data_IF_992186918515
#
_entry.id   IF_992186918515
#
_cell.length_a   1.000
_cell.length_b   1.000
_cell.length_c   1.000
_cell.angle_alpha   90.00
_cell.angle_beta   90.00
_cell.angle_gamma   90.00
#
_symmetry.space_group_name_H-M   'P 1'
#
loop_
_entity.id
_entity.type
_entity.pdbx_description
1 polymer ?
#
# COMPACT_ATOMS: atom_id res chain seq x y z
N UNK A 1 -4.75 5.69 10.97
CA UNK A 1 -6.27 5.76 11.54
C UNK A 1 -6.91 6.38 10.31
N UNK A 2 -6.37 7.45 9.82
CA UNK A 2 -6.80 7.95 8.35
C UNK A 2 -7.06 7.03 7.46
N UNK A 3 -5.75 6.34 6.76
CA UNK A 3 -5.65 5.62 5.73
C UNK A 3 -6.59 4.25 6.38
N UNK A 4 -7.26 3.90 7.17
CA UNK A 4 -8.44 2.82 7.26
C UNK A 4 -9.39 2.93 7.21
N UNK A 5 -9.91 4.33 7.50
CA UNK A 5 -11.24 4.79 7.96
C UNK A 5 -11.43 5.13 5.85
N UNK A 6 -10.59 6.06 5.72
CA UNK A 6 -10.12 6.35 3.57
C UNK A 6 -10.73 4.77 3.07
N UNK A 7 -10.28 3.59 3.33
CA UNK A 7 -10.13 2.91 2.42
C UNK A 7 -10.85 1.71 3.42
N UNK A 8 -11.68 1.75 4.48
CA UNK A 8 -12.60 0.92 4.78
C UNK A 8 -11.96 -0.24 5.10
N UNK A 9 -10.42 -0.43 5.88
CA UNK A 9 -9.59 -1.08 6.32
C UNK A 9 -10.11 -2.05 7.68
N UNK A 10 -10.54 -2.99 7.71
CA UNK A 10 -10.80 -3.75 8.93
C UNK A 10 -9.94 -5.07 9.13
N UNK A 11 -9.39 -4.70 10.47
CA UNK A 11 -8.65 -6.17 10.17
C UNK A 11 -9.18 -7.15 11.69
N UNK A 12 -9.06 -8.28 11.47
CA UNK A 12 -9.59 -9.18 12.44
C UNK A 12 -8.82 -9.37 13.40
N UNK A 13 -7.82 -8.81 13.82
CA UNK A 13 -6.88 -9.36 15.26
C UNK A 13 -6.45 -8.21 15.07
N UNK A 14 -5.52 -7.90 16.33
CA UNK A 14 -4.21 -7.33 16.63
C UNK A 14 -2.91 -8.00 15.51
N UNK A 15 -2.62 -9.10 15.11
CA UNK A 15 -1.24 -9.50 15.03
C UNK A 15 -1.60 -9.34 13.35
N UNK A 16 -3.04 -9.55 12.58
CA UNK A 16 -3.21 -8.59 11.23
C UNK A 16 -3.31 -7.48 11.06
N UNK A 17 -3.12 -6.93 12.04
CA UNK A 17 -3.36 -5.17 11.93
C UNK A 17 -2.07 -4.64 11.94
N UNK A 18 -0.70 -5.08 13.31
CA UNK A 18 0.78 -5.28 13.12
C UNK A 18 1.17 -5.59 11.54
N UNK A 19 0.82 -6.89 11.09
CA UNK A 19 0.87 -7.02 10.02
C UNK A 19 1.32 -6.29 8.79
N UNK A 20 -0.14 -5.91 8.48
CA UNK A 20 -0.53 -4.66 7.59
C UNK A 20 -0.01 -3.51 8.23
N UNK A 21 -0.10 -3.00 8.74
CA UNK A 21 0.62 -1.99 9.58
C UNK A 21 1.88 -1.73 9.02
N UNK A 22 2.90 -2.70 9.29
CA UNK A 22 4.38 -2.53 8.89
C UNK A 22 4.42 -2.44 7.48
N UNK A 23 3.40 -3.48 6.64
CA UNK A 23 3.32 -3.40 5.12
C UNK A 23 3.43 -1.80 4.22
N UNK A 24 1.78 -0.72 5.40
CA UNK A 24 1.64 0.52 4.88
C UNK A 24 3.10 1.46 5.48
N UNK A 25 3.67 1.33 6.47
CA UNK A 25 4.96 2.01 6.50
C UNK A 25 6.13 1.89 6.05
N UNK A 26 6.27 0.74 5.36
CA UNK A 26 7.22 0.37 4.42
C UNK A 26 6.89 0.79 2.65
N UNK A 27 5.82 0.83 2.80
CA UNK A 27 5.41 1.11 0.86
C UNK A 27 5.23 3.01 0.94
N UNK A 28 4.85 3.28 1.78
CA UNK A 28 4.85 5.08 2.04
C UNK A 28 6.25 5.77 1.95
N UNK A 29 7.25 4.93 3.10
CA UNK A 29 8.64 5.00 3.02
C UNK A 29 9.17 4.92 1.15
N UNK A 30 9.19 3.90 0.42
CA UNK A 30 9.35 3.73 -0.66
C UNK A 30 8.40 4.82 -1.60
N UNK A 31 6.76 5.14 -0.95
CA UNK A 31 6.34 5.80 -2.02
C UNK A 31 7.23 7.55 -1.90
N UNK A 32 7.75 7.64 -1.29
CA UNK A 32 9.06 9.12 -0.28
C UNK A 32 9.65 8.98 -1.06
N UNK A 33 10.76 8.02 -1.37
CA UNK A 33 11.57 7.36 -1.94
C UNK A 33 11.55 7.74 -3.87
N UNK A 34 10.29 7.43 -3.70
CA UNK A 34 10.36 7.04 -5.54
C UNK A 34 9.43 8.47 -6.00
N UNK A 35 9.16 9.70 -5.10
CA UNK A 35 8.92 10.80 -5.21
C UNK A 35 9.81 11.87 -5.60
N UNK A 36 11.34 11.33 -4.62
CA UNK A 36 12.35 12.30 -4.30
C UNK A 36 13.07 12.10 -5.60
N UNK A 37 13.21 10.24 -6.04
CA UNK A 37 13.86 10.04 -7.08
C UNK A 37 13.15 11.01 -8.13
N UNK A 38 11.91 11.52 -8.85
CA UNK A 38 11.33 11.38 -9.41
C UNK A 38 10.84 13.15 -9.18
N UNK A 39 11.76 13.94 -8.43
CA UNK A 39 11.93 15.19 -8.16
C UNK A 39 11.40 15.97 -9.65
N UNK A 40 10.99 16.79 -10.26
CA UNK A 40 10.90 17.58 -11.62
C UNK A 40 10.34 16.74 -12.54
N UNK A 41 9.66 15.49 -12.39
CA UNK A 41 9.15 14.30 -13.55
C UNK A 41 7.56 15.12 -12.96
N UNK A 42 6.63 14.72 -14.40
CA UNK A 42 5.18 14.81 -13.85
C UNK A 42 4.63 13.21 -13.37
N UNK A 43 5.32 12.23 -12.59
CA UNK A 43 5.14 11.36 -11.84
C UNK A 43 5.20 11.51 -10.38
N UNK A 44 3.66 11.55 -9.72
CA UNK A 44 4.06 11.13 -8.33
C UNK A 44 3.16 10.10 -7.88
N UNK A 45 3.81 9.33 -7.03
CA UNK A 45 3.16 7.94 -6.21
C UNK A 45 2.53 9.02 -4.95
N UNK A 46 1.52 7.78 -4.72
CA UNK A 46 0.55 8.13 -3.69
C UNK A 46 0.26 6.84 -2.66
N UNK A 47 -0.23 7.36 -1.58
CA UNK A 47 -1.23 6.41 -0.82
C UNK A 47 -2.35 5.99 -1.65
N UNK A 48 -2.60 4.80 -1.78
CA UNK A 48 -3.99 4.09 -2.23
C UNK A 48 -4.46 2.80 -1.53
N UNK A 49 -5.30 1.99 -1.94
CA UNK A 49 -6.28 1.09 -1.51
C UNK A 49 -5.21 -0.03 -1.18
N UNK A 50 -4.42 0.11 -1.71
CA UNK A 50 -3.14 -1.40 -1.77
C UNK A 50 -2.01 -0.98 -0.87
N UNK A 51 -2.29 0.35 -0.34
CA UNK A 51 -0.86 0.79 0.41
C UNK A 51 -0.27 -0.40 1.92
N UNK A 52 -1.63 -1.12 2.26
CA UNK A 52 -1.08 -2.35 3.31
C UNK A 52 -0.88 -3.66 2.60
N UNK A 53 -0.67 -3.97 1.56
CA UNK A 53 -0.67 -5.24 0.39
C UNK A 53 1.25 -5.27 0.15
N UNK A 54 1.21 -6.64 0.16
CA UNK A 54 2.90 -6.78 0.35
C UNK A 54 2.87 -6.86 -1.03
N UNK A 55 4.22 -7.05 -2.12
CA UNK A 55 3.81 -7.14 -3.79
C UNK A 55 3.56 -8.68 -3.89
N UNK A 56 3.60 -9.35 -3.05
CA UNK A 56 3.17 -10.95 -3.81
C UNK A 56 1.27 -10.81 -3.34
N UNK A 57 0.67 -10.47 -2.65
CA UNK A 57 -0.64 -10.31 -2.43
C UNK A 57 -1.07 -9.23 -3.20
N UNK A 58 -0.70 -8.02 -4.13
CA UNK A 58 -0.73 -7.65 -5.03
C UNK A 58 -1.02 -7.94 -6.53
N UNK A 59 0.39 -8.89 -6.70
CA UNK A 59 0.24 -9.97 -8.07
C UNK A 59 -0.42 -11.22 -8.13
N UNK A 60 -0.70 -11.89 -6.81
CA UNK A 60 -2.06 -12.78 -6.63
C UNK A 60 -2.69 -12.46 -7.54
N UNK A 61 -3.77 -10.75 -6.94
CA UNK A 61 -4.90 -10.41 -7.41
C UNK A 61 -5.13 -9.66 -8.63
N UNK A 62 -3.85 -9.20 -9.06
CA UNK A 62 -4.02 -8.59 -10.30
C UNK A 62 -3.41 -9.41 -11.47
N UNK A 63 -3.25 -10.78 -11.40
CA UNK A 63 -3.43 -11.70 -12.12
C UNK A 63 -4.40 -12.42 -12.44
N UNK A 64 -4.85 -12.59 -11.54
CA UNK A 64 -6.75 -13.44 -11.60
C UNK A 64 -7.85 -12.96 -12.74
N UNK A 65 -6.76 -11.41 -13.10
CA UNK A 65 -8.19 -11.04 -14.64
C UNK A 65 -7.27 -11.47 -15.51
N UNK A 66 -7.66 -12.74 -15.93
CA UNK A 66 -7.10 -13.29 -17.57
C UNK A 66 -7.08 -14.86 -16.97
N UNK A 67 -8.50 -15.30 -17.34
CA UNK A 67 -8.73 -16.53 -17.82
C UNK A 67 -10.87 -16.40 -17.70
#
# INVERSE_FOLDING_TARGET
MEFMHKYDKVYVDSAQFVKRFRIYVNNMANIDALNERNYGRSIIYGENQFADWSEDEFRQVSTTVND
#
